data_IF_850671985880
#
_entry.id   IF_850671985880
#
_cell.length_a   1.000
_cell.length_b   1.000
_cell.length_c   1.000
_cell.angle_alpha   90.00
_cell.angle_beta   90.00
_cell.angle_gamma   90.00
#
_symmetry.space_group_name_H-M   'P 1'
#
loop_
_entity.id
_entity.type
_entity.pdbx_description
1 polymer ?
#
# COMPACT_ATOMS: atom_id res chain seq x y z
N UNK A 1 -1.43 30.09 22.51
CA UNK A 1 -2.22 28.45 22.81
C UNK A 1 -0.67 27.87 23.26
N UNK A 2 -0.27 27.11 24.29
CA UNK A 2 0.97 26.52 24.64
C UNK A 2 1.53 25.09 23.61
N UNK A 3 2.32 25.47 22.49
CA UNK A 3 2.56 24.56 22.11
C UNK A 3 3.35 22.96 22.31
N UNK A 4 3.52 23.32 23.74
CA UNK A 4 3.33 21.74 24.27
C UNK A 4 1.62 21.11 24.27
N UNK A 5 1.24 21.53 24.75
CA UNK A 5 -0.56 21.12 24.45
C UNK A 5 -0.76 20.70 23.16
N UNK A 6 -0.97 21.15 22.62
CA UNK A 6 -0.95 21.01 21.18
C UNK A 6 -0.64 19.80 20.52
N UNK A 7 0.93 19.74 20.66
CA UNK A 7 1.98 19.11 20.30
C UNK A 7 1.42 17.49 20.50
N UNK A 8 1.21 17.54 22.20
CA UNK A 8 0.65 16.17 22.32
C UNK A 8 -0.81 15.69 21.77
N UNK A 9 -1.42 16.58 21.91
CA UNK A 9 -2.92 16.26 21.28
C UNK A 9 -2.95 15.77 19.94
N UNK A 10 -1.83 16.38 19.34
CA UNK A 10 -1.82 15.58 17.72
C UNK A 10 -1.02 14.31 17.76
N UNK A 11 0.07 14.36 18.72
CA UNK A 11 0.84 12.90 18.45
C UNK A 11 -0.64 12.12 19.25
N UNK A 12 -1.15 11.96 20.11
CA UNK A 12 -1.87 11.27 20.52
C UNK A 12 -3.29 11.10 19.27
N UNK A 13 -3.47 11.82 18.23
CA UNK A 13 -3.94 11.85 17.45
C UNK A 13 -4.00 10.83 16.28
N UNK A 14 -2.87 11.03 16.02
CA UNK A 14 -1.78 10.19 15.17
C UNK A 14 -1.58 8.81 15.65
N UNK A 15 -1.43 8.39 16.60
CA UNK A 15 -1.66 7.55 17.54
C UNK A 15 -2.59 6.51 17.52
N UNK A 16 -3.82 7.44 17.46
CA UNK A 16 -4.72 6.10 17.33
C UNK A 16 -5.62 6.00 15.87
N UNK A 17 -4.91 6.91 15.60
CA UNK A 17 -5.45 6.62 13.86
C UNK A 17 -4.07 5.94 12.47
N UNK A 18 -2.93 5.45 13.61
CA UNK A 18 -1.99 5.01 13.20
C UNK A 18 -2.44 3.25 12.90
N UNK A 19 -2.32 2.72 11.75
CA UNK A 19 -2.12 1.24 11.59
C UNK A 19 -1.18 0.79 12.64
N UNK A 20 -1.38 -0.21 13.44
CA UNK A 20 0.00 -0.81 13.58
C UNK A 20 0.93 -1.87 13.38
N UNK A 21 1.83 -1.87 13.57
CA UNK A 21 3.17 -2.17 12.75
C UNK A 21 2.74 -3.70 12.38
N UNK A 22 1.79 -4.29 13.40
CA UNK A 22 1.77 -5.88 13.84
C UNK A 22 0.25 -6.00 12.10
N UNK A 23 -0.69 -4.82 12.23
CA UNK A 23 -1.79 -5.08 11.36
C UNK A 23 -1.20 -4.74 10.13
N UNK A 24 -0.48 -4.08 9.94
CA UNK A 24 0.41 -3.70 8.66
C UNK A 24 1.06 -5.24 8.24
N UNK A 25 2.09 -5.87 9.32
CA UNK A 25 2.32 -7.01 8.81
C UNK A 25 1.36 -8.39 8.70
N UNK A 26 0.25 -7.94 9.16
CA UNK A 26 -0.98 -9.14 8.39
C UNK A 26 -1.20 -8.59 7.37
N UNK A 27 -1.54 -7.63 7.10
CA UNK A 27 -2.11 -6.91 5.64
C UNK A 27 -1.38 -7.20 4.72
N UNK A 28 -0.13 -7.25 4.77
CA UNK A 28 1.22 -7.42 3.60
C UNK A 28 1.02 -9.26 3.64
N UNK A 29 1.00 -10.18 4.58
CA UNK A 29 1.91 -11.19 4.98
C UNK A 29 -0.04 -12.12 4.72
N UNK A 30 -1.09 -11.76 4.56
CA UNK A 30 -2.37 -12.40 4.37
C UNK A 30 -2.30 -12.82 3.02
N UNK A 31 -2.34 -11.84 2.42
CA UNK A 31 -2.73 -12.16 0.78
C UNK A 31 -1.57 -13.50 0.24
N UNK A 32 -0.61 -13.11 1.03
CA UNK A 32 0.58 -14.13 0.24
C UNK A 32 1.16 -15.30 1.01
N UNK A 33 0.21 -15.84 1.80
CA UNK A 33 1.28 -16.57 2.86
C UNK A 33 -0.77 -17.43 2.88
N UNK A 34 -1.93 -17.01 3.02
CA UNK A 34 -3.17 -17.62 3.26
C UNK A 34 -2.97 -18.68 2.20
N UNK A 35 -3.45 -19.93 2.09
CA UNK A 35 -4.01 -21.29 1.38
C UNK A 35 -5.20 -20.58 0.59
N UNK A 36 -6.05 -19.73 0.83
CA UNK A 36 -7.18 -19.37 0.44
C UNK A 36 -6.72 -18.55 -0.59
N UNK A 37 -6.15 -17.71 -0.82
CA UNK A 37 -5.47 -16.42 -1.75
C UNK A 37 -4.39 -17.44 -2.99
N UNK A 38 -5.31 -18.38 -3.64
CA UNK A 38 -4.34 -19.21 -5.08
C UNK A 38 -3.96 -18.97 -5.84
N UNK A 39 -4.76 -17.78 -6.13
CA UNK A 39 -4.75 -17.03 -7.42
C UNK A 39 -3.73 -15.63 -7.37
N UNK A 40 -3.14 -15.36 -8.36
CA UNK A 40 -2.25 -14.24 -8.81
C UNK A 40 -2.75 -13.03 -9.14
N UNK A 41 -2.18 -12.41 -8.88
CA UNK A 41 -2.93 -10.52 -9.90
C UNK A 41 -4.03 -10.74 -9.39
N UNK A 42 -4.79 -11.02 -8.33
CA UNK A 42 -5.90 -10.15 -7.18
C UNK A 42 -4.92 -8.98 -6.51
N UNK A 43 -6.06 -7.46 -6.47
CA UNK A 43 -5.37 -6.49 -5.67
C UNK A 43 -6.09 -6.59 -4.45
N UNK A 44 -5.21 -6.42 -3.15
CA UNK A 44 -5.71 -5.97 -2.05
C UNK A 44 -5.11 -4.69 -1.51
N UNK A 45 -5.99 -4.45 -0.12
CA UNK A 45 -6.17 -2.92 0.92
C UNK A 45 -6.31 -3.63 2.47
N UNK A 46 -5.40 -3.29 2.77
CA UNK A 46 -6.03 -3.94 4.65
C UNK A 46 -5.96 -5.19 3.90
N UNK A 47 -5.47 -6.30 4.05
CA UNK A 47 -5.36 -7.44 3.59
C UNK A 47 -6.72 -8.41 3.13
N UNK A 48 -8.12 -7.21 2.61
CA UNK A 48 -9.25 -7.41 1.90
C UNK A 48 -8.44 -7.48 0.37
N UNK A 49 -9.45 -8.13 -0.39
CA UNK A 49 -9.36 -8.47 -1.72
C UNK A 49 -10.21 -7.14 -2.39
N UNK A 50 -10.19 -6.25 -3.60
CA UNK A 50 -10.36 -5.31 -4.25
C UNK A 50 -10.36 -4.88 -5.11
N UNK A 51 -11.40 -4.38 -6.03
CA UNK A 51 -10.92 -4.24 -7.32
C UNK A 51 -9.85 -3.19 -7.68
N UNK A 52 -9.14 -2.73 -8.54
CA UNK A 52 -8.09 -2.24 -8.74
C UNK A 52 -8.54 -0.77 -9.25
N UNK A 53 -8.11 0.34 -8.89
CA UNK A 53 -8.83 1.33 -9.50
C UNK A 53 -8.63 1.62 -11.27
N UNK A 54 -8.79 3.19 -11.49
CA UNK A 54 -8.93 3.27 -12.91
C UNK A 54 -7.32 3.53 -13.17
N UNK A 55 -6.34 3.78 -12.41
CA UNK A 55 -5.27 4.16 -12.67
C UNK A 55 -4.37 2.91 -13.27
N UNK A 56 -4.99 1.54 -13.42
CA UNK A 56 -4.24 0.60 -13.89
C UNK A 56 -4.09 0.62 -15.61
N UNK A 57 -5.12 1.14 -16.03
CA UNK A 57 -4.74 1.63 -17.36
C UNK A 57 -2.60 2.79 -17.83
N UNK A 58 -2.90 3.20 -16.42
CA UNK A 58 -1.61 4.46 -16.88
C UNK A 58 -0.82 3.68 -16.51
N UNK A 59 -0.66 2.12 -15.98
CA UNK A 59 0.23 1.60 -15.27
C UNK A 59 1.50 0.69 -16.43
N UNK A 60 0.00 0.21 -17.43
CA UNK A 60 0.46 -0.57 -18.70
C UNK A 60 1.26 0.56 -19.84
N UNK A 61 0.88 1.94 -19.73
CA UNK A 61 1.84 2.67 -20.54
C UNK A 61 3.19 2.54 -19.98
N UNK A 62 3.32 2.74 -18.36
CA UNK A 62 4.28 3.56 -17.46
C UNK A 62 5.62 1.88 -17.75
N UNK A 63 4.63 0.81 -18.25
CA UNK A 63 5.39 -0.30 -18.11
C UNK A 63 6.47 -0.23 -19.20
N UNK A 64 5.68 0.02 -20.38
CA UNK A 64 6.01 -0.16 -21.85
C UNK A 64 7.54 1.29 -22.08
N UNK A 65 6.38 2.36 -21.27
CA UNK A 65 7.74 3.03 -21.42
C UNK A 65 9.45 3.03 -20.24
N UNK A 66 9.27 2.10 -19.56
CA UNK A 66 10.40 1.63 -18.69
C UNK A 66 11.12 0.91 -19.16
N UNK A 67 10.58 -0.15 -20.30
CA UNK A 67 11.46 -1.49 -21.16
C UNK A 67 12.40 -0.70 -22.40
N UNK A 68 11.57 0.60 -22.63
CA UNK A 68 12.55 1.52 -23.77
C UNK A 68 13.28 2.11 -22.65
N UNK A 69 13.29 2.60 -21.91
CA UNK A 69 14.10 3.39 -21.63
C UNK A 69 15.75 2.27 -20.79
N UNK A 70 15.30 1.14 -20.55
CA UNK A 70 15.89 -0.41 -20.00
C UNK A 70 16.99 -0.66 -20.98
N UNK A 71 16.17 -0.63 -22.29
CA UNK A 71 16.81 -0.93 -23.66
C UNK A 71 17.67 0.28 -24.13
N UNK A 72 17.81 1.48 -23.68
CA UNK A 72 18.51 2.27 -24.41
C UNK A 72 19.43 2.30 -23.27
N UNK A 73 19.56 1.93 -22.14
CA UNK A 73 20.89 1.93 -21.21
C UNK A 73 21.31 0.69 -21.63
N UNK A 74 21.29 -0.57 -22.16
CA UNK A 74 22.40 -0.96 -22.68
C UNK A 74 22.85 -1.09 -23.45
#
# INVERSE_FOLDING_TARGET
>A
MNSGLSNFLQNLFVKMYEIPAEQGAINVLYPVLSPENKETGKYYHEGLEKEPNEIVEVMKRLWNVSEQILKIMK
#
